data_IF_308953671491
#
_entry.id   IF_308953671491
#
_cell.length_a   1.000
_cell.length_b   1.000
_cell.length_c   1.000
_cell.angle_alpha   90.00
_cell.angle_beta   90.00
_cell.angle_gamma   90.00
#
_symmetry.space_group_name_H-M   'P 1'
#
loop_
_entity.id
_entity.type
_entity.pdbx_description
1 polymer ?
#
# COMPACT_ATOMS: atom_id res chain seq x y z
N UNK A 1 -25.05 60.66 24.98
CA UNK A 1 -23.59 60.96 24.67
C UNK A 1 -23.24 60.26 23.73
N UNK A 2 -22.68 60.97 22.51
CA UNK A 2 -22.44 60.62 21.04
C UNK A 2 -22.79 59.81 20.31
N UNK A 3 -23.72 60.13 19.53
CA UNK A 3 -23.54 59.67 17.69
C UNK A 3 -22.40 59.52 17.05
N UNK A 4 -22.32 59.09 15.29
CA UNK A 4 -24.00 59.38 14.59
C UNK A 4 -23.14 58.29 13.42
N UNK A 5 -24.84 57.91 12.87
CA UNK A 5 -24.75 58.39 11.77
C UNK A 5 -24.66 56.69 10.22
N UNK A 6 -26.03 56.08 10.02
CA UNK A 6 -26.40 56.28 9.35
C UNK A 6 -25.89 55.99 7.79
N UNK A 7 -26.80 55.79 6.41
CA UNK A 7 -27.60 54.74 6.05
C UNK A 7 -27.77 53.90 4.65
N UNK A 8 -29.07 53.50 4.10
CA UNK A 8 -28.91 53.02 3.18
C UNK A 8 -28.73 51.72 2.67
N UNK A 9 -29.90 50.59 2.08
CA UNK A 9 -30.90 50.95 1.63
C UNK A 9 -30.84 50.25 -0.07
N UNK A 10 -31.76 49.33 -0.44
CA UNK A 10 -31.27 48.63 -1.87
C UNK A 10 -32.30 47.45 -2.13
N UNK A 11 -33.61 48.29 -1.78
CA UNK A 11 -34.32 48.10 -3.38
C UNK A 11 -33.80 46.91 -4.40
N UNK A 12 -34.99 46.18 -3.67
CA UNK A 12 -35.54 44.74 -5.05
C UNK A 12 -35.81 45.55 -6.61
N UNK A 13 -34.66 44.94 -7.42
CA UNK A 13 -35.36 44.94 -9.13
C UNK A 13 -34.93 43.77 -9.68
N UNK A 14 -36.49 43.04 -9.78
CA UNK A 14 -35.83 41.47 -10.82
C UNK A 14 -36.18 42.40 -12.09
N UNK A 15 -35.01 41.44 -12.62
CA UNK A 15 -34.86 41.00 -14.22
C UNK A 15 -34.16 40.00 -14.16
N UNK A 16 -34.29 39.54 -15.60
CA UNK A 16 -34.28 38.92 -16.71
C UNK A 16 -33.07 37.46 -16.09
N UNK A 17 -33.36 36.15 -16.26
CA UNK A 17 -33.54 34.78 -16.16
C UNK A 17 -31.85 34.29 -16.67
N UNK A 18 -31.32 34.01 -15.53
CA UNK A 18 -30.27 33.01 -15.94
C UNK A 18 -30.41 32.11 -14.58
N UNK A 19 -30.70 30.72 -14.93
CA UNK A 19 -30.57 29.58 -13.60
C UNK A 19 -29.43 29.23 -13.67
N UNK A 20 -28.72 30.02 -12.57
CA UNK A 20 -27.23 29.15 -12.45
C UNK A 20 -27.26 28.40 -11.34
N UNK A 21 -27.29 26.94 -11.72
CA UNK A 21 -27.18 25.83 -11.05
C UNK A 21 -25.99 25.63 -10.49
N UNK A 22 -25.92 25.98 -9.41
CA UNK A 22 -24.84 25.88 -8.39
C UNK A 22 -24.60 24.30 -8.28
N UNK A 23 -23.68 23.85 -8.95
CA UNK A 23 -22.75 22.79 -8.71
C UNK A 23 -21.52 22.60 -7.84
N UNK A 24 -22.14 22.33 -6.94
CA UNK A 24 -21.46 22.41 -5.37
C UNK A 24 -19.87 20.87 -6.07
N UNK A 25 -18.95 21.40 -6.60
CA UNK A 25 -18.33 20.27 -6.70
C UNK A 25 -17.27 20.76 -5.44
N UNK A 26 -17.61 19.34 -5.05
CA UNK A 26 -16.20 18.92 -3.98
C UNK A 26 -15.10 18.60 -4.54
N UNK A 27 -14.66 19.85 -4.37
CA UNK A 27 -13.13 20.73 -4.62
C UNK A 27 -12.43 19.36 -3.94
N UNK A 28 -11.70 18.20 -4.51
CA UNK A 28 -10.68 17.52 -4.46
C UNK A 28 -9.81 18.43 -4.35
N UNK A 29 -8.87 19.64 -3.00
CA UNK A 29 -7.96 20.04 -3.57
C UNK A 29 -6.64 19.17 -3.57
N UNK A 30 -6.20 18.90 -4.75
CA UNK A 30 -5.24 18.13 -5.08
C UNK A 30 -4.03 18.87 -3.62
N UNK A 31 -3.51 18.18 -2.84
CA UNK A 31 -2.27 18.34 -2.21
C UNK A 31 -1.03 18.52 -2.72
N UNK A 32 -0.76 18.80 -3.91
CA UNK A 32 0.49 18.40 -4.36
C UNK A 32 -0.01 19.80 -5.38
N UNK A 33 0.82 21.05 -4.83
CA UNK A 33 1.21 22.39 -5.61
C UNK A 33 1.43 22.07 -7.03
N UNK A 34 1.07 23.07 -7.95
CA UNK A 34 1.65 22.34 -9.64
C UNK A 34 2.90 22.74 -9.90
N UNK A 35 3.91 22.32 -9.06
CA UNK A 35 5.00 23.15 -9.33
C UNK A 35 6.42 21.65 -9.93
N UNK A 36 5.68 20.38 -9.58
CA UNK A 36 7.00 19.72 -8.84
C UNK A 36 6.59 18.46 -10.18
N UNK A 37 5.31 18.48 -10.52
CA UNK A 37 5.39 17.17 -12.04
C UNK A 37 4.47 17.73 -12.85
N UNK A 38 5.32 16.24 -13.88
CA UNK A 38 5.04 17.09 -14.83
C UNK A 38 3.51 17.37 -15.99
N UNK A 39 3.14 18.54 -16.44
CA UNK A 39 1.95 18.94 -16.71
C UNK A 39 1.59 18.05 -17.72
N UNK A 40 1.99 16.81 -18.63
CA UNK A 40 1.28 16.11 -19.72
C UNK A 40 1.18 14.71 -18.51
N UNK A 41 2.14 14.67 -17.74
CA UNK A 41 1.86 13.16 -16.65
C UNK A 41 0.28 13.80 -15.71
N UNK A 42 0.25 14.88 -15.40
CA UNK A 42 -0.87 15.40 -14.83
C UNK A 42 -2.13 14.96 -15.57
N UNK A 43 -2.25 15.51 -16.66
CA UNK A 43 -3.05 15.40 -17.88
C UNK A 43 -3.93 13.94 -17.82
N UNK A 44 -2.79 13.37 -18.21
CA UNK A 44 -2.85 11.68 -18.78
C UNK A 44 -3.53 11.07 -17.31
N UNK A 45 -2.72 11.24 -16.45
CA UNK A 45 -3.13 10.81 -14.73
C UNK A 45 -5.06 11.13 -14.68
N UNK A 46 -5.40 12.48 -15.33
CA UNK A 46 -6.86 12.54 -15.05
C UNK A 46 -7.42 11.51 -15.79
N UNK A 47 -6.84 11.51 -17.34
CA UNK A 47 -7.70 10.72 -17.90
C UNK A 47 -7.99 9.70 -17.79
N UNK A 48 -6.92 8.79 -17.34
CA UNK A 48 -6.81 7.18 -16.59
C UNK A 48 -7.76 7.62 -15.32
N UNK A 49 -7.68 8.28 -14.44
CA UNK A 49 -8.86 7.85 -13.24
C UNK A 49 -10.02 8.09 -13.59
N UNK A 50 -10.26 9.26 -15.01
CA UNK A 50 -11.54 8.92 -15.50
C UNK A 50 -12.65 7.69 -15.78
N UNK A 51 -11.58 7.36 -16.42
CA UNK A 51 -11.93 6.13 -17.23
C UNK A 51 -12.16 5.01 -16.05
N UNK A 52 -11.30 5.06 -15.15
CA UNK A 52 -11.59 3.99 -13.88
C UNK A 52 -12.78 4.64 -13.17
N UNK A 53 -13.18 5.52 -13.02
CA UNK A 53 -14.51 6.39 -12.29
C UNK A 53 -16.08 5.48 -12.83
N UNK A 54 -15.42 5.55 -14.37
CA UNK A 54 -16.61 5.48 -15.30
C UNK A 54 -16.99 4.39 -15.65
N UNK A 55 -15.69 3.07 -15.22
CA UNK A 55 -15.87 1.50 -14.97
C UNK A 55 -16.58 1.13 -13.59
N UNK A 56 -16.38 2.45 -12.38
CA UNK A 56 -16.68 2.28 -11.11
C UNK A 56 -16.51 0.97 -10.43
N UNK A 57 -16.80 0.36 -9.31
CA UNK A 57 -17.00 -0.45 -8.42
C UNK A 57 -17.76 -1.44 -8.94
N UNK A 58 -16.30 -3.16 -9.37
CA UNK A 58 -16.96 -4.08 -10.41
C UNK A 58 -15.99 -4.97 -9.42
N UNK A 59 -16.10 -6.10 -10.25
CA UNK A 59 -16.01 -7.48 -9.51
C UNK A 59 -14.50 -7.83 -9.52
N UNK A 60 -13.88 -6.86 -10.13
CA UNK A 60 -12.37 -7.01 -9.66
C UNK A 60 -11.93 -5.82 -8.95
N UNK A 61 -12.32 -4.95 -8.04
CA UNK A 61 -12.45 -3.88 -7.23
C UNK A 61 -12.33 -4.27 -5.95
N UNK A 62 -13.53 -5.44 -5.84
CA UNK A 62 -13.99 -6.51 -4.97
C UNK A 62 -12.88 -7.21 -4.55
N UNK A 63 -12.48 -8.19 -5.78
CA UNK A 63 -11.17 -8.61 -5.68
C UNK A 63 -10.11 -8.69 -5.05
N UNK A 64 -9.90 -7.30 -5.70
CA UNK A 64 -8.86 -6.63 -5.38
C UNK A 64 -8.78 -6.11 -3.80
N UNK A 65 -10.08 -5.52 -2.97
CA UNK A 65 -10.39 -5.41 -1.64
C UNK A 65 -9.39 -6.61 -0.98
N UNK A 66 -10.22 -8.22 -1.06
CA UNK A 66 -9.95 -9.28 -0.77
C UNK A 66 -8.89 -9.62 -0.65
N UNK A 67 -7.85 -9.17 -1.55
CA UNK A 67 -6.32 -9.68 -2.08
C UNK A 67 -5.52 -8.90 -1.17
N UNK A 68 -6.04 -7.74 -1.52
CA UNK A 68 -5.24 -6.34 -1.10
C UNK A 68 -5.54 -6.34 0.70
N UNK A 69 -6.57 -6.82 0.81
CA UNK A 69 -6.67 -7.57 2.86
C UNK A 69 -5.76 -8.56 3.24
N UNK A 70 -5.28 -9.37 2.20
CA UNK A 70 -4.28 -10.13 3.02
C UNK A 70 -2.59 -10.02 3.24
N UNK A 71 -2.96 -8.36 2.57
CA UNK A 71 -1.17 -8.03 2.59
C UNK A 71 -1.56 -7.00 4.09
N UNK A 72 -2.41 -6.24 3.92
CA UNK A 72 -3.15 -5.99 5.53
C UNK A 72 -3.14 -6.53 6.51
N UNK A 73 -3.70 -8.07 6.50
CA UNK A 73 -3.58 -8.94 7.31
C UNK A 73 -2.25 -9.33 7.76
N UNK A 74 -1.30 -9.29 7.05
CA UNK A 74 -0.37 -10.31 7.31
C UNK A 74 0.43 -8.60 8.10
N UNK A 75 0.18 -7.35 7.96
CA UNK A 75 0.85 -6.27 8.44
C UNK A 75 0.71 -5.97 9.84
N UNK A 76 -0.36 -6.50 10.38
CA UNK A 76 -0.43 -6.89 12.37
C UNK A 76 -0.01 -8.41 12.59
N UNK A 77 -0.33 -9.22 11.82
CA UNK A 77 0.30 -10.39 12.32
C UNK A 77 1.36 -10.16 12.67
N UNK A 78 2.30 -10.60 11.83
CA UNK A 78 3.89 -10.65 12.01
C UNK A 78 4.35 -9.75 12.85
N UNK A 79 3.65 -8.91 12.95
CA UNK A 79 4.56 -7.69 14.15
C UNK A 79 4.06 -8.12 15.45
N UNK A 80 2.96 -8.64 15.90
CA UNK A 80 2.93 -9.12 16.58
C UNK A 80 3.08 -10.67 17.07
N UNK A 81 3.78 -10.91 15.99
CA UNK A 81 4.04 -12.66 16.66
C UNK A 81 5.03 -12.74 16.82
N UNK A 82 6.68 -11.95 17.00
CA UNK A 82 7.65 -11.86 17.95
C UNK A 82 6.86 -11.56 19.70
N UNK A 83 5.74 -11.08 20.10
CA UNK A 83 5.52 -10.93 21.33
C UNK A 83 5.13 -12.63 21.85
N UNK A 84 4.17 -12.66 21.00
CA UNK A 84 3.49 -13.93 21.22
C UNK A 84 4.34 -15.49 21.30
N UNK A 85 5.36 -15.23 20.49
CA UNK A 85 6.37 -16.34 20.64
C UNK A 85 7.28 -16.36 21.93
N UNK A 86 7.64 -15.08 22.24
CA UNK A 86 8.53 -14.60 23.26
C UNK A 86 9.33 -15.35 24.55
N UNK A 87 8.29 -15.97 25.01
CA UNK A 87 8.73 -16.24 26.62
C UNK A 87 8.71 -18.20 26.20
N UNK A 88 8.52 -18.83 25.24
CA UNK A 88 8.57 -20.05 24.65
C UNK A 88 10.34 -19.83 24.05
N UNK A 89 10.48 -18.65 23.01
CA UNK A 89 11.75 -18.29 22.66
C UNK A 89 12.93 -18.25 23.58
N UNK A 90 12.65 -17.39 24.59
CA UNK A 90 13.63 -17.04 25.09
C UNK A 90 13.74 -18.08 26.32
N UNK A 91 12.79 -18.53 26.61
CA UNK A 91 13.47 -20.43 27.58
C UNK A 91 14.12 -21.39 26.82
N UNK A 92 13.67 -21.71 25.61
CA UNK A 92 14.55 -22.71 25.01
C UNK A 92 15.88 -22.33 24.87
N UNK A 93 16.18 -20.97 24.36
CA UNK A 93 17.39 -20.73 23.85
C UNK A 93 18.58 -19.94 25.15
N UNK A 94 17.81 -19.88 26.38
CA UNK A 94 17.86 -19.19 27.49
C UNK A 94 18.84 -17.92 26.93
N UNK A 95 18.00 -17.21 26.23
CA UNK A 95 18.63 -15.63 25.88
C UNK A 95 17.36 -14.70 26.55
N UNK A 96 17.92 -12.88 26.45
CA UNK A 96 17.07 -11.82 26.99
C UNK A 96 15.34 -11.49 25.70
N UNK A 97 15.76 -12.50 24.60
CA UNK A 97 15.07 -12.03 23.47
C UNK A 97 15.39 -10.90 22.47
N UNK A 98 16.06 -9.60 23.34
CA UNK A 98 16.05 -8.14 22.61
C UNK A 98 16.67 -8.56 21.07
N UNK A 99 17.67 -9.22 20.52
CA UNK A 99 17.63 -9.19 19.18
C UNK A 99 17.16 -9.81 18.15
N UNK A 100 15.98 -10.28 18.39
CA UNK A 100 14.37 -10.85 17.74
C UNK A 100 13.72 -9.61 17.44
N UNK A 101 13.58 -8.68 18.80
CA UNK A 101 12.46 -7.44 18.68
C UNK A 101 13.38 -6.83 17.76
N UNK A 102 14.72 -6.19 17.56
CA UNK A 102 15.68 -5.72 17.09
C UNK A 102 15.44 -6.01 15.54
N UNK A 103 16.23 -6.91 15.54
CA UNK A 103 16.02 -7.73 14.10
C UNK A 103 14.37 -7.15 13.38
N UNK A 104 13.45 -7.35 13.81
CA UNK A 104 11.75 -6.94 13.82
C UNK A 104 11.98 -5.73 13.39
N UNK A 105 12.62 -4.66 14.14
CA UNK A 105 12.44 -3.34 13.73
C UNK A 105 13.21 -2.92 12.30
N UNK A 106 14.35 -3.16 12.57
CA UNK A 106 14.80 -3.11 11.65
C UNK A 106 14.68 -3.88 10.33
N UNK A 107 14.19 -4.81 10.10
CA UNK A 107 13.32 -5.76 9.06
C UNK A 107 12.35 -4.29 8.69
N UNK A 108 11.51 -4.11 9.69
CA UNK A 108 10.23 -3.44 8.97
C UNK A 108 10.58 -2.27 8.36
N UNK A 109 11.84 -1.60 9.15
CA UNK A 109 12.00 -0.08 8.47
C UNK A 109 12.60 0.03 7.22
N UNK A 110 13.73 -1.38 7.11
CA UNK A 110 13.90 -1.84 5.50
C UNK A 110 13.31 -1.98 4.82
N UNK A 111 11.99 -2.98 5.17
CA UNK A 111 10.97 -3.09 4.42
C UNK A 111 9.97 -1.72 3.54
N UNK A 112 9.86 -0.92 4.60
CA UNK A 112 8.52 -0.05 4.46
C UNK A 112 9.72 0.62 3.23
N UNK A 113 11.16 1.62 3.14
CA UNK A 113 12.10 2.23 2.57
C UNK A 113 12.07 1.12 1.08
N UNK A 114 12.51 0.24 1.26
CA UNK A 114 12.76 -1.18 0.24
C UNK A 114 11.49 -0.75 -0.60
N UNK A 115 10.25 -1.48 -0.68
CA UNK A 115 9.51 -1.45 -0.94
C UNK A 115 8.41 -0.30 -1.63
N UNK A 116 8.74 0.76 -0.64
CA UNK A 116 8.09 1.69 -0.81
C UNK A 116 8.79 2.49 -1.98
N UNK A 117 9.90 2.77 -2.54
CA UNK A 117 10.52 3.04 -3.31
C UNK A 117 10.39 1.96 -4.32
N UNK A 118 10.94 0.65 -4.37
CA UNK A 118 10.93 -0.25 -4.88
C UNK A 118 9.64 -0.86 -6.46
N UNK A 119 8.43 -0.54 -4.84
CA UNK A 119 7.04 -0.75 -6.00
C UNK A 119 7.01 0.45 -7.29
N UNK A 120 7.68 1.58 -7.30
CA UNK A 120 7.49 2.70 -8.23
C UNK A 120 8.30 2.26 -9.15
N UNK A 121 9.62 1.60 -8.99
CA UNK A 121 11.13 1.70 -9.77
C UNK A 121 10.48 -0.09 -10.57
N UNK A 122 10.02 -1.22 -9.62
CA UNK A 122 10.25 -2.19 -10.12
C UNK A 122 8.65 -2.81 -11.17
N UNK A 123 8.01 -1.90 -10.33
CA UNK A 123 6.20 -2.24 -10.58
C UNK A 123 5.87 -2.68 -9.89
N UNK A 124 4.47 -2.03 -9.42
CA UNK A 124 3.39 -2.54 -8.21
C UNK A 124 3.02 -4.02 -8.17
N UNK A 125 2.88 -4.65 -9.39
CA UNK A 125 2.52 -6.34 -9.89
C UNK A 125 3.46 -7.06 -8.82
N UNK A 126 4.83 -7.05 -9.20
CA UNK A 126 5.94 -7.84 -8.48
C UNK A 126 6.31 -7.23 -6.64
N UNK A 127 6.12 -6.41 -6.66
CA UNK A 127 6.21 -5.67 -5.15
C UNK A 127 4.94 -5.88 -4.22
N UNK A 128 3.83 -6.03 -4.98
CA UNK A 128 2.40 -7.07 -4.56
C UNK A 128 2.98 -8.30 -4.07
N UNK A 129 3.04 -9.38 -5.14
CA UNK A 129 3.33 -10.51 -4.76
C UNK A 129 4.57 -11.34 -3.61
N UNK A 130 6.12 -10.33 -3.88
CA UNK A 130 6.75 -10.60 -3.56
C UNK A 130 6.99 -10.55 -1.96
N UNK A 131 6.13 -8.95 -1.29
CA UNK A 131 6.19 -9.24 -0.01
C UNK A 131 5.85 -10.09 0.75
N UNK A 132 4.41 -11.16 0.55
CA UNK A 132 3.77 -12.08 1.33
C UNK A 132 4.92 -13.09 0.95
N UNK A 133 5.25 -13.61 -0.24
CA UNK A 133 6.36 -14.58 -0.63
C UNK A 133 7.40 -14.67 0.37
N UNK A 134 8.36 -13.61 0.48
CA UNK A 134 9.10 -13.12 1.60
C UNK A 134 8.87 -13.71 2.87
N UNK A 135 7.65 -13.14 3.03
CA UNK A 135 7.11 -13.35 4.68
C UNK A 135 6.73 -14.74 4.86
N UNK A 136 6.15 -15.55 3.91
CA UNK A 136 6.27 -16.79 4.09
C UNK A 136 7.16 -17.45 4.59
N UNK A 137 8.22 -17.55 3.17
CA UNK A 137 8.95 -18.19 3.25
C UNK A 137 9.83 -18.09 4.52
N UNK A 138 10.35 -17.07 4.90
CA UNK A 138 11.24 -16.57 5.90
C UNK A 138 10.39 -17.29 7.32
N UNK A 139 8.81 -17.19 7.51
CA UNK A 139 7.92 -17.62 8.20
C UNK A 139 8.37 -19.33 8.58
N UNK A 140 8.52 -19.89 7.40
CA UNK A 140 8.09 -21.25 7.38
C UNK A 140 9.71 -21.45 8.13
N UNK A 141 10.76 -20.74 7.54
CA UNK A 141 12.41 -20.89 7.90
C UNK A 141 12.80 -20.64 9.32
N UNK A 142 11.66 -20.07 9.77
CA UNK A 142 12.09 -19.56 11.53
C UNK A 142 11.20 -20.54 12.01
N UNK A 143 9.94 -21.32 11.95
CA UNK A 143 9.83 -22.11 12.14
C UNK A 143 10.65 -23.33 12.91
N UNK A 144 11.50 -23.86 11.79
CA UNK A 144 12.46 -24.62 11.36
C UNK A 144 14.21 -24.51 11.65
N UNK A 145 13.72 -23.31 12.73
CA UNK A 145 15.64 -22.44 13.09
C UNK A 145 16.22 -23.16 14.33
N UNK A 146 17.53 -23.94 13.92
CA UNK A 146 18.17 -24.43 14.90
C UNK A 146 18.59 -23.72 16.12
N UNK A 147 18.59 -21.97 15.85
CA UNK A 147 19.41 -21.34 16.98
C UNK A 147 19.01 -20.56 16.86
N UNK A 148 19.30 -19.25 18.09
CA UNK A 148 18.06 -18.09 17.91
C UNK A 148 19.04 -17.17 17.23
N UNK A 149 20.02 -17.06 16.74
CA UNK A 149 20.45 -16.34 15.63
C UNK A 149 19.81 -16.54 14.30
N UNK A 150 19.68 -17.73 13.79
CA UNK A 150 18.81 -17.74 12.90
C UNK A 150 17.65 -17.42 12.76
N UNK A 151 17.23 -17.72 14.25
CA UNK A 151 15.77 -17.35 14.01
C UNK A 151 15.78 -15.69 14.08
N UNK A 152 16.63 -14.75 14.50
CA UNK A 152 16.47 -13.50 14.47
C UNK A 152 16.97 -12.96 12.79
N UNK A 153 17.42 -13.54 12.38
CA UNK A 153 17.81 -13.18 11.06
C UNK A 153 16.41 -13.55 10.19
N UNK A 154 15.74 -14.69 10.47
CA UNK A 154 14.70 -15.07 9.83
C UNK A 154 13.63 -14.18 10.23
N UNK A 155 13.85 -13.49 11.66
CA UNK A 155 12.38 -11.94 11.71
C UNK A 155 12.61 -10.95 11.37
N UNK A 156 14.00 -10.94 10.89
CA UNK A 156 14.30 -9.51 10.32
C UNK A 156 14.19 -9.73 8.88
N UNK A 157 14.29 -10.65 7.99
CA UNK A 157 13.54 -10.99 6.69
C UNK A 157 12.30 -10.86 6.61
N UNK A 158 11.75 -11.85 7.17
CA UNK A 158 9.95 -11.84 7.53
C UNK A 158 9.45 -10.24 6.96
N UNK A 159 10.26 -9.42 8.33
CA UNK A 159 9.85 -8.31 8.87
C UNK A 159 9.94 -7.12 7.74
N UNK A 160 10.92 -7.50 6.61
CA UNK A 160 11.16 -6.40 5.38
C UNK A 160 9.91 -7.11 4.32
N UNK A 161 9.39 -8.23 4.48
CA UNK A 161 8.36 -8.56 3.67
C UNK A 161 7.37 -7.86 4.01
N UNK A 162 7.02 -8.00 5.26
CA UNK A 162 5.63 -7.22 5.80
C UNK A 162 5.45 -5.75 5.74
N UNK A 163 7.13 -4.95 5.74
CA UNK A 163 7.13 -3.43 6.03
C UNK A 163 6.82 -3.11 4.48
N UNK A 164 6.31 -3.41 3.99
CA UNK A 164 6.12 -3.20 1.92
C UNK A 164 4.69 -3.71 1.83
N UNK A 165 3.73 -3.91 2.44
CA UNK A 165 2.49 -4.87 2.29
C UNK A 165 1.72 -3.64 2.84
N UNK A 166 1.79 -2.79 3.09
CA UNK A 166 1.06 -1.47 3.39
C UNK A 166 1.46 -0.55 2.42
N UNK A 167 2.39 0.15 2.22
CA UNK A 167 2.64 1.39 1.07
C UNK A 167 2.14 0.24 -0.34
N UNK A 168 3.10 -0.71 -0.50
CA UNK A 168 2.51 -1.64 -1.96
C UNK A 168 1.13 -1.35 -2.50
N UNK A 169 0.49 -1.72 -1.51
CA UNK A 169 -1.29 -2.25 -1.41
C UNK A 169 -2.03 -1.66 -1.68
N UNK A 170 -2.09 -0.53 -0.46
CA UNK A 170 -2.24 0.59 -0.50
C UNK A 170 -2.41 1.76 -2.06
N UNK A 171 -1.27 1.82 -2.58
CA UNK A 171 -0.91 2.53 -3.67
C UNK A 171 -1.77 1.68 -4.28
N UNK A 172 -1.27 0.29 -4.96
CA UNK A 172 -2.54 -0.64 -5.38
C UNK A 172 -3.86 0.10 -5.13
N UNK A 173 -4.38 -0.41 -4.28
CA UNK A 173 -5.37 -0.29 -3.90
C UNK A 173 -6.53 1.07 -4.90
N UNK A 174 -5.94 1.89 -4.37
CA UNK A 174 -6.46 3.61 -4.74
C UNK A 174 -6.00 3.89 -6.42
N UNK A 175 -4.98 3.01 -7.14
CA UNK A 175 -5.34 3.00 -8.41
C UNK A 175 -5.94 2.52 -8.90
N UNK A 176 -7.13 1.79 -8.83
CA UNK A 176 -8.00 0.57 -9.23
C UNK A 176 -9.66 1.09 -8.38
N UNK A 177 -9.12 1.38 -7.44
CA UNK A 177 -10.64 1.97 -6.88
C UNK A 177 -11.10 3.26 -7.46
N UNK A 178 -12.25 3.79 -7.72
CA UNK A 178 -13.07 4.70 -8.01
C UNK A 178 -12.99 5.60 -7.12
N UNK A 179 -12.96 6.78 -7.31
CA UNK A 179 -12.86 8.27 -5.96
C UNK A 179 -14.08 8.18 -5.18
N UNK A 180 -15.45 7.26 -5.55
CA UNK A 180 -16.46 7.47 -4.78
C UNK A 180 -16.26 6.43 -3.63
N UNK A 181 -15.26 5.45 -3.85
CA UNK A 181 -15.20 4.51 -2.85
C UNK A 181 -13.66 4.35 -2.31
N UNK A 182 -12.99 5.12 -2.38
CA UNK A 182 -11.85 5.00 -1.59
C UNK A 182 -12.02 5.38 -0.36
N UNK A 183 -13.12 5.47 0.53
CA UNK A 183 -12.85 5.23 1.79
C UNK A 183 -13.20 3.83 2.75
N UNK A 184 -13.07 2.39 1.43
CA UNK A 184 -12.78 1.22 1.36
C UNK A 184 -11.40 0.98 1.92
N UNK A 185 -10.39 2.14 1.36
CA UNK A 185 -8.83 2.02 1.97
C UNK A 185 -9.04 1.66 3.82
N UNK A 186 -10.04 2.73 4.20
CA UNK A 186 -9.85 2.75 5.72
C UNK A 186 -10.43 1.78 6.10
N UNK A 187 -11.92 1.14 5.28
CA UNK A 187 -12.45 -0.43 5.71
C UNK A 187 -11.28 -1.62 5.87
N UNK A 188 -10.39 -1.68 5.19
CA UNK A 188 -9.67 -2.06 4.98
C UNK A 188 -8.04 -3.14 5.85
N UNK A 189 -8.20 -1.36 7.39
CA UNK A 189 -8.30 -1.66 8.85
C UNK A 189 -8.81 -2.61 9.44
N UNK A 190 -10.43 -2.98 8.78
CA UNK A 190 -11.08 -4.55 9.49
C UNK A 190 -9.88 -6.35 9.32
N UNK A 191 -8.93 -5.92 7.94
CA UNK A 191 -8.43 -6.48 8.11
C UNK A 191 -7.00 -6.84 8.84
N UNK A 192 -6.24 -5.73 9.56
CA UNK A 192 -5.73 -5.65 10.73
C UNK A 192 -6.06 -6.42 12.42
N UNK A 193 -7.42 -6.19 12.18
CA UNK A 193 -7.46 -7.22 13.56
C UNK A 193 -8.21 -8.37 13.10
N UNK A 194 -8.80 -8.74 12.12
CA UNK A 194 -9.01 -9.98 11.74
C UNK A 194 -7.40 -10.53 12.07
N UNK A 195 -6.35 -9.87 11.23
CA UNK A 195 -5.01 -10.71 11.78
C UNK A 195 -4.70 -11.05 12.78
N UNK A 196 -4.55 -9.80 13.35
CA UNK A 196 -4.28 -10.22 15.15
C UNK A 196 -5.10 -11.09 16.01
N UNK A 197 -6.37 -11.17 15.71
CA UNK A 197 -6.98 -12.10 15.81
C UNK A 197 -6.98 -13.03 15.91
N UNK A 198 -6.66 -13.49 14.66
CA UNK A 198 -6.48 -14.82 14.24
C UNK A 198 -4.79 -15.32 14.28
N UNK A 199 -4.05 -14.72 14.49
CA UNK A 199 -2.84 -14.90 14.98
C UNK A 199 -2.64 -15.24 16.31
N UNK A 200 -3.13 -14.68 17.56
CA UNK A 200 -4.13 -15.19 18.98
C UNK A 200 -4.42 -16.03 19.49
N UNK A 201 -5.38 -16.34 18.86
CA UNK A 201 -6.45 -17.59 18.60
C UNK A 201 -6.15 -18.69 17.80
N UNK A 202 -5.07 -18.94 16.91
CA UNK A 202 -3.88 -20.19 16.78
C UNK A 202 -3.03 -20.14 17.39
N UNK A 203 -2.40 -19.12 17.87
CA UNK A 203 -1.24 -19.06 19.21
C UNK A 203 -1.42 -20.20 20.50
N UNK A 204 -2.63 -19.31 20.94
CA UNK A 204 -3.66 -19.86 22.25
C UNK A 204 -3.44 -21.37 22.53
N UNK A 205 -3.93 -22.06 21.62
CA UNK A 205 -3.66 -23.70 22.20
C UNK A 205 -2.55 -24.41 21.43
N UNK A 206 -1.95 -23.47 20.30
CA UNK A 206 -0.55 -23.94 20.00
C UNK A 206 1.01 -23.98 21.01
N UNK A 207 0.77 -22.95 21.92
CA UNK A 207 1.46 -22.31 22.87
C UNK A 207 1.17 -22.56 24.29
N UNK A 208 -0.01 -22.72 24.39
CA UNK A 208 -0.31 -23.63 25.82
C UNK A 208 -0.40 -24.81 25.89
N UNK A 209 -0.68 -25.67 24.88
CA UNK A 209 -0.47 -27.42 24.82
C UNK A 209 0.79 -27.76 24.37
N UNK A 210 1.73 -27.13 23.98
CA UNK A 210 2.77 -27.84 23.27
C UNK A 210 4.57 -26.68 23.89
N UNK A 211 4.03 -26.00 24.82
CA UNK A 211 5.31 -25.51 25.27
C UNK A 211 5.28 -26.19 26.82
N UNK A 212 6.31 -25.55 27.28
CA UNK A 212 6.74 -26.22 28.99
C UNK A 212 5.66 -25.51 29.87
N UNK A 213 5.36 -26.26 31.04
CA UNK A 213 5.12 -25.52 32.28
C UNK A 213 6.06 -24.23 32.55
N UNK A 214 5.63 -23.14 33.11
CA UNK A 214 5.72 -22.28 33.43
C UNK A 214 6.81 -22.30 34.61
N UNK A 215 6.54 -23.36 35.49
CA UNK A 215 7.26 -23.99 37.04
C UNK A 215 8.54 -24.67 36.25
N UNK A 216 8.56 -24.84 35.22
CA UNK A 216 9.94 -25.56 34.68
C UNK A 216 11.15 -24.61 34.75
N UNK A 217 12.46 -24.91 35.42
CA UNK A 217 13.72 -24.42 35.11
C UNK A 217 14.42 -24.61 33.69
N UNK A 218 14.00 -25.99 33.30
CA UNK A 218 14.69 -25.96 31.73
C UNK A 218 13.70 -26.52 30.80
N UNK A 219 13.57 -26.25 29.57
CA UNK A 219 12.74 -26.31 28.60
C UNK A 219 13.62 -26.36 27.16
N UNK A 220 13.53 -27.97 27.34
CA UNK A 220 14.16 -28.60 25.97
C UNK A 220 13.30 -28.37 24.84
N UNK A 221 13.89 -28.25 23.40
CA UNK A 221 13.27 -28.15 22.13
C UNK A 221 12.43 -29.11 21.67
N UNK A 222 12.51 -30.41 22.66
CA UNK A 222 11.50 -31.43 22.29
C UNK A 222 10.08 -31.02 23.07
N UNK A 223 10.12 -30.64 24.08
CA UNK A 223 8.93 -30.30 24.69
C UNK A 223 8.23 -28.54 24.52
N UNK A 224 9.27 -28.13 23.45
CA UNK A 224 8.67 -26.76 23.59
C UNK A 224 8.20 -26.59 22.30
N UNK A 225 7.56 -27.31 21.39
CA UNK A 225 7.07 -27.18 20.08
C UNK A 225 6.02 -25.96 19.64
N UNK A 226 5.48 -25.71 20.46
CA UNK A 226 4.53 -24.78 20.61
C UNK A 226 4.75 -23.27 19.61
N UNK A 227 5.55 -22.70 19.55
CA UNK A 227 6.20 -21.23 18.73
C UNK A 227 6.61 -21.79 17.72
N UNK A 228 6.67 -23.12 17.26
CA UNK A 228 7.86 -23.76 15.96
C UNK A 228 6.48 -23.92 15.21
N UNK A 229 5.16 -24.80 15.99
CA UNK A 229 4.08 -25.15 14.93
C UNK A 229 2.94 -24.30 14.99
N UNK A 230 3.19 -23.06 15.46
CA UNK A 230 2.67 -21.58 15.33
C UNK A 230 3.30 -21.03 13.89
N UNK A 231 4.65 -20.96 13.66
CA UNK A 231 4.89 -20.72 12.93
C UNK A 231 5.47 -20.82 11.04
N UNK A 232 4.81 -22.61 11.65
CA UNK A 232 5.14 -23.15 10.33
C UNK A 232 3.27 -23.56 10.20
N UNK A 233 2.31 -22.85 10.58
CA UNK A 233 0.74 -22.80 10.98
C UNK A 233 0.65 -21.62 9.52
N UNK A 234 1.07 -20.26 11.22
CA UNK A 234 1.00 -18.72 9.97
C UNK A 234 1.77 -18.69 8.52
N UNK A 235 2.93 -19.50 8.95
CA UNK A 235 3.72 -19.32 7.27
C UNK A 235 3.34 -19.97 6.45
N UNK A 236 2.62 -21.29 6.61
CA UNK A 236 1.34 -21.77 5.67
C UNK A 236 0.40 -21.70 4.98
N UNK A 237 -0.06 -20.45 6.35
CA UNK A 237 -1.35 -19.47 5.58
C UNK A 237 -0.97 -18.35 4.94
N UNK A 238 0.06 -18.19 4.98
CA UNK A 238 1.13 -17.10 4.08
C UNK A 238 1.29 -17.22 3.10
N UNK A 239 1.53 -18.67 3.15
CA UNK A 239 2.27 -19.25 1.73
C UNK A 239 0.96 -19.37 1.07
N UNK A 240 -0.23 -20.04 1.65
CA UNK A 240 -1.31 -19.98 0.58
C UNK A 240 -2.02 -18.29 -0.18
N UNK A 241 -2.29 -17.68 1.12
CA UNK A 241 -2.19 -16.27 0.52
C UNK A 241 -1.75 -15.74 -0.45
N UNK A 242 -0.27 -15.80 -0.48
CA UNK A 242 0.64 -15.94 -1.34
C UNK A 242 0.40 -16.43 -2.88
N UNK A 243 -0.36 -17.84 -2.99
CA UNK A 243 -0.61 -18.39 -3.51
C UNK A 243 -1.75 -18.20 -4.75
N UNK A 244 -2.76 -17.82 -3.88
CA UNK A 244 -4.02 -17.13 -3.87
C UNK A 244 -3.79 -15.52 -5.13
N UNK A 245 -2.84 -15.22 -4.33
CA UNK A 245 -2.53 -13.50 -4.90
C UNK A 245 -1.53 -13.72 -5.89
N UNK A 246 -0.85 -14.68 -6.16
CA UNK A 246 -0.37 -14.85 -7.41
C UNK A 246 -1.46 -15.57 -8.59
N UNK A 247 -1.61 -17.30 -8.26
CA UNK A 247 -2.54 -17.26 -8.99
C UNK A 247 -3.90 -17.62 -9.48
N UNK A 248 -4.16 -16.68 -8.13
CA UNK A 248 -5.50 -16.64 -8.38
C UNK A 248 -6.24 -15.22 -9.01
N UNK A 249 -5.42 -14.41 -8.57
CA UNK A 249 -5.87 -13.04 -8.89
C UNK A 249 -4.54 -12.41 -9.69
N UNK A 250 -4.35 -12.67 -10.68
CA UNK A 250 -3.77 -11.90 -11.93
C UNK A 250 -3.91 -10.49 -11.62
N UNK A 251 -2.87 -9.76 -10.83
CA UNK A 251 -2.90 -8.53 -10.91
C UNK A 251 -2.14 -7.97 -12.24
N UNK A 252 -2.64 -7.21 -12.49
CA UNK A 252 -1.85 -6.28 -13.87
C UNK A 252 -1.10 -5.32 -13.19
N UNK A 253 -0.34 -5.00 -13.76
CA UNK A 253 0.79 -3.94 -13.94
C UNK A 253 -0.19 -2.29 -13.92
N UNK A 254 0.19 -1.75 -13.26
CA UNK A 254 -0.66 -0.01 -12.60
C UNK A 254 -0.90 0.78 -13.93
N UNK A 255 -1.81 0.92 -14.51
CA UNK A 255 -1.57 1.84 -15.29
C UNK A 255 -1.09 3.23 -15.58
N UNK A 256 -0.86 3.79 -14.22
CA UNK A 256 -0.26 5.24 -13.98
C UNK A 256 1.03 4.65 -13.94
N UNK A 257 1.46 3.54 -13.35
CA UNK A 257 3.12 2.92 -13.54
C UNK A 257 3.44 2.75 -14.89
N UNK A 258 3.00 2.24 -15.82
CA UNK A 258 2.76 1.88 -17.01
C UNK A 258 3.05 3.18 -17.89
N UNK A 259 2.26 4.27 -17.67
CA UNK A 259 2.33 5.92 -18.48
C UNK A 259 3.05 6.16 -18.11
N UNK A 260 3.51 6.55 -16.49
CA UNK A 260 5.04 6.82 -15.98
C UNK A 260 6.32 6.82 -16.99
N UNK A 261 6.30 5.31 -17.50
CA UNK A 261 7.05 4.70 -18.41
C UNK A 261 6.79 4.86 -19.40
N UNK A 262 5.95 5.67 -20.38
CA UNK A 262 5.61 5.81 -21.60
C UNK A 262 5.23 5.10 -22.28
N UNK A 263 4.34 3.95 -21.64
CA UNK A 263 4.12 2.18 -22.28
C UNK A 263 2.38 2.75 -22.28
N UNK A 264 1.98 4.05 -22.86
CA UNK A 264 0.53 4.35 -22.68
C UNK A 264 -0.34 3.26 -23.76
N UNK A 265 0.11 2.66 -24.50
CA UNK A 265 -0.19 1.63 -25.46
C UNK A 265 -1.10 0.56 -23.93
N UNK A 266 -0.39 0.06 -23.37
CA UNK A 266 -0.25 -1.08 -22.36
C UNK A 266 -1.48 -0.72 -21.28
N UNK A 267 -0.77 0.77 -20.89
CA UNK A 267 -1.88 1.04 -19.98
C UNK A 267 -3.50 1.05 -19.78
N UNK A 268 -3.96 1.21 -21.73
CA UNK A 268 -5.22 1.68 -22.10
C UNK A 268 -5.81 0.06 -21.88
N UNK A 269 -4.71 -0.48 -22.54
CA UNK A 269 -4.99 -1.99 -22.42
C UNK A 269 -5.26 -2.80 -21.14
N UNK A 270 -4.47 -2.69 -19.92
CA UNK A 270 -5.18 -2.70 -19.06
C UNK A 270 -6.36 -2.41 -18.55
N UNK A 271 -6.26 -1.13 -18.74
CA UNK A 271 -7.98 -0.88 -18.77
C UNK A 271 -9.17 -1.02 -18.84
N UNK A 272 -9.01 -1.46 -20.31
CA UNK A 272 -9.65 -2.18 -21.04
C UNK A 272 -10.34 -3.43 -20.52
N UNK A 273 -9.07 -4.12 -20.04
CA UNK A 273 -9.29 -5.69 -19.75
C UNK A 273 -10.08 -5.45 -18.00
N UNK A 274 -9.76 -4.28 -17.22
CA UNK A 274 -10.31 -4.21 -15.95
C UNK A 274 -11.80 -4.28 -16.22
N UNK A 275 -11.97 -3.33 -17.20
CA UNK A 275 -13.44 -2.94 -17.60
C UNK A 275 -14.43 -4.62 -18.17
N UNK A 276 -13.72 -5.17 -18.53
CA UNK A 276 -14.13 -6.58 -19.70
C UNK A 276 -14.11 -7.52 -18.33
N UNK A 277 -12.82 -7.78 -17.32
CA UNK A 277 -13.25 -8.22 -16.30
C UNK A 277 -14.83 -7.95 -15.44
N UNK A 278 -15.01 -6.52 -15.29
CA UNK A 278 -16.33 -6.13 -14.82
C UNK A 278 -17.72 -5.96 -15.65
N UNK A 279 -16.89 -6.48 -16.78
CA UNK A 279 -18.61 -6.45 -17.80
C UNK A 279 -19.00 -5.71 -18.29
N UNK A 280 -17.77 -4.11 -18.57
CA UNK A 280 -18.41 -2.80 -19.14
C UNK A 280 -16.83 -2.67 -19.74
N UNK A 281 -17.46 -1.71 -20.80
CA UNK A 281 -16.86 -1.50 -21.54
C UNK A 281 -16.22 0.37 -21.01
N UNK A 282 -14.85 0.50 -21.62
CA UNK A 282 -14.16 1.66 -21.63
C UNK A 282 -14.20 2.28 -22.80
N UNK A 283 -13.97 3.45 -22.97
CA UNK A 283 -14.08 4.63 -24.07
C UNK A 283 -12.55 4.64 -24.06
N UNK A 284 -12.04 4.62 -23.75
CA UNK A 284 -10.51 5.48 -23.27
C UNK A 284 -9.68 4.99 -24.18
N UNK A 285 -8.74 5.55 -25.46
CA UNK A 285 -8.16 5.28 -26.01
C UNK A 285 -6.41 6.04 -26.51
N UNK A 286 -5.60 5.49 -27.18
CA UNK A 286 -4.40 5.78 -27.13
C UNK A 286 -4.42 7.17 -27.48
N UNK A 287 -5.69 7.59 -28.18
CA UNK A 287 -5.31 9.10 -28.84
C UNK A 287 -5.75 10.06 -27.76
N UNK A 288 -6.44 9.68 -26.50
CA UNK A 288 -6.89 10.36 -26.08
C UNK A 288 -5.44 10.80 -25.04
N UNK A 289 -4.56 9.57 -24.87
CA UNK A 289 -3.57 10.11 -24.01
C UNK A 289 -2.12 10.66 -24.66
N UNK A 290 -2.25 10.55 -26.05
CA UNK A 290 -1.57 11.39 -27.33
C UNK A 290 -2.13 12.97 -27.30
N UNK A 291 -3.38 12.89 -27.62
CA UNK A 291 -3.81 14.37 -27.71
C UNK A 291 -3.37 15.03 -25.90
N UNK A 292 -4.02 14.86 -25.08
CA UNK A 292 -3.44 15.30 -23.83
C UNK A 292 -1.84 15.44 -23.76
N UNK A 293 -0.85 14.92 -24.38
CA UNK A 293 0.79 14.73 -24.52
C UNK A 293 1.07 16.29 -25.81
N UNK A 294 -0.36 16.08 -26.86
CA UNK A 294 0.00 17.07 -27.46
C UNK A 294 -0.29 18.76 -27.37
N UNK A 295 -1.46 18.81 -26.29
CA UNK A 295 -2.04 20.10 -26.03
C UNK A 295 -1.55 20.35 -24.66
N UNK A 296 -0.30 19.61 -23.74
CA UNK A 296 0.41 20.61 -22.66
C UNK A 296 1.90 20.22 -22.29
N UNK A 297 2.41 19.19 -23.63
CA UNK A 297 3.81 18.69 -23.95
C UNK A 297 4.58 19.79 -24.90
N UNK A 298 3.91 21.06 -25.48
CA UNK A 298 4.27 21.99 -26.22
C UNK A 298 5.04 23.34 -25.26
N UNK A 299 4.76 22.85 -24.28
CA UNK A 299 5.35 23.83 -22.87
C UNK A 299 7.19 23.66 -22.99
N UNK A 300 7.66 23.05 -23.48
CA UNK A 300 8.80 22.74 -23.60
C UNK A 300 9.51 21.98 -24.83
N UNK A 301 10.11 23.07 -25.58
CA UNK A 301 10.56 21.76 -26.68
C UNK A 301 11.75 20.94 -26.36
N UNK A 302 11.20 19.26 -27.01
CA UNK A 302 12.21 18.58 -28.46
C UNK A 302 13.65 18.35 -27.32
N UNK A 303 13.92 18.00 -25.84
CA UNK A 303 14.87 17.94 -24.97
C UNK A 303 14.72 16.33 -24.41
N UNK A 304 15.14 15.84 -24.71
CA UNK A 304 15.56 14.44 -23.83
C UNK A 304 14.22 13.72 -24.42
N UNK A 305 13.66 12.99 -25.24
CA UNK A 305 13.41 11.17 -25.08
C UNK A 305 14.35 10.32 -25.26
N UNK A 306 14.83 10.36 -23.69
CA UNK A 306 15.88 9.53 -23.61
C UNK A 306 15.92 9.45 -21.38
N UNK A 307 14.78 9.47 -21.32
CA UNK A 307 14.88 9.57 -19.80
C UNK A 307 14.64 8.04 -19.32
N UNK A 308 16.05 7.32 -19.76
CA UNK A 308 16.55 6.14 -19.13
C UNK A 308 15.96 6.19 -17.49
N UNK A 309 15.90 4.99 -16.79
CA UNK A 309 15.09 4.61 -15.83
C UNK A 309 16.04 4.92 -14.53
N UNK A 310 17.22 5.18 -14.90
CA UNK A 310 18.44 5.91 -13.90
C UNK A 310 18.03 7.51 -13.80
N UNK A 311 17.41 8.05 -14.66
CA UNK A 311 17.05 9.42 -14.37
C UNK A 311 15.58 9.72 -13.45
N UNK A 312 15.16 8.74 -13.96
CA UNK A 312 13.69 8.89 -13.18
C UNK A 312 14.07 8.01 -11.56
N UNK A 313 14.74 7.07 -11.13
CA UNK A 313 15.23 6.89 -10.15
C UNK A 313 15.76 8.00 -9.46
N UNK A 314 16.68 8.67 -10.03
CA UNK A 314 17.20 10.09 -9.69
C UNK A 314 16.74 10.83 -8.83
N UNK A 315 15.56 11.43 -9.51
CA UNK A 315 14.44 12.08 -9.82
C UNK A 315 13.88 12.10 -8.49
N UNK A 316 13.52 10.35 -8.25
CA UNK A 316 12.60 9.98 -6.96
C UNK A 316 13.41 9.87 -5.70
N UNK A 317 14.95 10.11 -6.16
CA UNK A 317 16.10 10.10 -4.75
C UNK A 317 16.06 11.70 -4.48
N UNK A 318 16.40 12.41 -5.35
CA UNK A 318 16.57 13.75 -5.09
C UNK A 318 14.95 14.83 -4.71
N UNK A 319 13.81 13.79 -4.88
CA UNK A 319 12.72 13.95 -4.22
C UNK A 319 12.68 14.34 -3.16
N UNK A 320 13.31 13.17 -2.35
CA UNK A 320 13.99 13.07 -0.87
C UNK A 320 14.75 13.94 0.06
N UNK A 321 15.07 15.28 -1.30
CA UNK A 321 15.93 16.31 -0.90
C UNK A 321 15.43 16.86 0.57
N UNK A 322 15.80 17.10 1.86
CA UNK A 322 14.84 17.83 3.19
C UNK A 322 14.35 18.85 2.39
N UNK A 323 14.29 19.55 1.15
CA UNK A 323 13.64 20.57 1.51
C UNK A 323 12.02 20.20 1.04
N UNK A 324 11.79 19.02 0.61
CA UNK A 324 9.95 18.69 0.46
C UNK A 324 9.59 18.77 1.84
N UNK A 325 10.53 18.39 2.93
CA UNK A 325 9.76 17.53 4.37
C UNK A 325 9.97 19.24 5.50
N UNK A 326 10.83 19.97 5.05
CA UNK A 326 10.79 21.49 6.01
C UNK A 326 9.05 22.00 5.47
N UNK A 327 8.34 21.83 4.46
CA UNK A 327 7.06 22.41 4.46
C UNK A 327 6.09 21.75 5.32
N UNK A 328 6.13 20.64 5.59
CA UNK A 328 5.32 19.49 6.02
C UNK A 328 5.38 19.90 7.58
N UNK A 329 6.32 20.53 8.11
CA UNK A 329 6.47 20.81 9.67
C UNK A 329 6.48 22.19 9.74
N UNK A 330 6.13 23.39 8.64
CA UNK A 330 5.89 24.41 8.81
C UNK A 330 4.70 25.20 9.21
N UNK A 331 3.45 24.40 9.51
CA UNK A 331 2.54 24.64 10.18
C UNK A 331 2.47 24.34 11.21
N UNK A 332 2.75 25.76 12.37
CA UNK A 332 2.66 25.03 13.78
C UNK A 332 0.87 25.27 14.58
N UNK A 333 0.12 24.78 13.64
CA UNK A 333 -1.30 24.46 14.25
C UNK A 333 -1.73 22.88 14.75
N UNK A 334 -1.46 22.53 15.73
CA UNK A 334 -2.64 21.75 16.35
C UNK A 334 -3.91 21.95 16.65
#
# INVERSE_FOLDING_TARGET
MSSPASPHGTSLKEKDGEVRVDILQAGTQDIYSGESLDPVYHAKAKILNNAIQEIGMGKYQWCLFFVAGFGWFSDNLWPSTPGLIYTSVTREFNVLGEWMLLGQALGLLVGAVFWGVGCDVWGRRWSFNLTLLITGVFALAAGASPNYYTLCVCVAFWSIGVGGNLPVDSAVFLEYVPASHQYLLTVLSIWWAVGQLTGALVAWPLISNYSCPTTSTTCPASLNKGWRYYLFTMGGVMMIMWILRFFVFELRESPKFLMSRGRDEEAVAVVHRVAAFNGKTSNLTIEHLKEAERLHGSAEGEAAVATSARAAALRKIRTLDMNHVKPLFATRKL
#
